data_IF_794878469108
#
_entry.id   IF_794878469108
#
_cell.length_a   1.000
_cell.length_b   1.000
_cell.length_c   1.000
_cell.angle_alpha   90.00
_cell.angle_beta   90.00
_cell.angle_gamma   90.00
#
_symmetry.space_group_name_H-M   'P 1'
#
loop_
_entity.id
_entity.type
_entity.pdbx_description
1 polymer ?
#
# COMPACT_ATOMS: atom_id res chain seq x y z
N UNK A 1 22.11 -1.13 -5.99
CA UNK A 1 21.38 -2.13 -5.21
C UNK A 1 20.76 -3.52 -6.54
N UNK A 2 21.56 -4.40 -6.03
CA UNK A 2 21.14 -5.94 -6.55
C UNK A 2 20.37 -6.61 -6.01
N UNK A 3 19.75 -6.19 -6.39
CA UNK A 3 18.07 -7.10 -6.10
C UNK A 3 17.12 -7.86 -7.19
N UNK A 4 16.48 -9.08 -7.46
CA UNK A 4 15.78 -9.04 -8.28
C UNK A 4 14.40 -8.96 -8.50
N UNK A 5 13.93 -8.56 -9.86
CA UNK A 5 13.25 -7.44 -10.15
C UNK A 5 11.77 -8.63 -10.62
N UNK A 6 10.70 -8.35 -10.46
CA UNK A 6 9.74 -9.24 -11.02
C UNK A 6 8.79 -8.72 -11.29
N UNK A 7 7.94 -8.58 -12.17
CA UNK A 7 6.59 -8.12 -12.87
C UNK A 7 5.82 -9.25 -12.89
N UNK A 8 4.66 -8.47 -11.98
CA UNK A 8 3.57 -9.42 -11.97
C UNK A 8 1.69 -8.49 -12.40
N UNK A 9 1.39 -8.96 -13.24
CA UNK A 9 -0.33 -8.62 -13.70
C UNK A 9 -1.07 -8.84 -12.67
N UNK A 10 -2.01 -7.90 -12.06
CA UNK A 10 -2.94 -7.99 -11.53
C UNK A 10 -4.05 -7.43 -12.39
N UNK A 11 -4.39 -6.55 -13.37
CA UNK A 11 -5.40 -5.93 -14.17
C UNK A 11 -6.73 -6.50 -14.11
N UNK A 12 -6.90 -7.94 -14.24
CA UNK A 12 -8.07 -8.52 -14.30
C UNK A 12 -8.29 -8.64 -12.84
N UNK A 13 -7.80 -8.74 -11.48
CA UNK A 13 -7.81 -8.95 -10.39
C UNK A 13 -8.63 -7.16 -9.64
N UNK A 14 -7.88 -6.49 -10.43
CA UNK A 14 -7.97 -4.51 -10.27
C UNK A 14 -9.36 -4.37 -11.12
N UNK A 15 -9.79 -5.20 -12.23
CA UNK A 15 -11.14 -4.40 -12.62
C UNK A 15 -12.12 -5.04 -12.00
N UNK A 16 -12.14 -6.12 -11.96
CA UNK A 16 -13.43 -7.10 -10.85
C UNK A 16 -13.50 -6.51 -9.42
N UNK A 17 -12.92 -6.51 -8.38
CA UNK A 17 -12.87 -6.58 -7.34
C UNK A 17 -12.27 -5.08 -6.77
N UNK A 18 -11.83 -4.40 -7.75
CA UNK A 18 -11.73 -2.75 -7.22
C UNK A 18 -12.90 -1.94 -8.15
N UNK A 19 -12.35 -1.65 -9.35
CA UNK A 19 -12.89 -0.66 -10.17
C UNK A 19 -14.34 -0.95 -10.83
N UNK A 20 -15.13 -2.17 -10.59
CA UNK A 20 -16.14 -2.38 -10.94
C UNK A 20 -16.90 -1.67 -9.43
N UNK A 21 -16.35 -1.92 -8.55
CA UNK A 21 -17.16 -1.78 -7.25
C UNK A 21 -17.37 0.03 -7.17
N UNK A 22 -16.19 0.26 -7.95
CA UNK A 22 -16.03 1.93 -8.00
C UNK A 22 -16.94 2.81 -9.42
N UNK A 23 -17.60 2.04 -10.15
CA UNK A 23 -18.49 2.30 -10.75
C UNK A 23 -19.78 2.38 -10.15
N UNK A 24 -20.14 0.89 -9.79
CA UNK A 24 -21.61 1.11 -9.17
C UNK A 24 -21.72 1.95 -8.02
N UNK A 25 -20.55 2.03 -6.90
CA UNK A 25 -20.67 3.45 -6.41
C UNK A 25 -21.10 4.90 -6.68
N UNK A 26 -20.45 4.89 -8.13
CA UNK A 26 -20.75 6.41 -8.54
C UNK A 26 -22.27 6.66 -9.28
N UNK A 27 -22.30 5.08 -9.74
CA UNK A 27 -24.09 5.22 -9.79
C UNK A 27 -24.80 5.29 -9.15
N UNK A 28 -24.65 5.36 -8.01
CA UNK A 28 -25.63 5.10 -6.84
C UNK A 28 -25.25 6.56 -6.04
N UNK A 29 -24.62 7.59 -6.56
CA UNK A 29 -24.58 9.01 -6.06
C UNK A 29 -23.41 8.62 -4.96
N UNK A 30 -22.88 7.81 -4.78
CA UNK A 30 -22.01 7.75 -3.72
C UNK A 30 -19.97 8.26 -4.07
N UNK A 31 -19.18 8.62 -3.18
CA UNK A 31 -18.03 8.85 -4.10
C UNK A 31 -17.32 7.55 -3.10
N UNK A 32 -16.89 7.02 -3.80
CA UNK A 32 -15.86 5.69 -3.30
C UNK A 32 -14.59 5.78 -3.37
N UNK A 33 -13.61 5.34 -2.41
CA UNK A 33 -12.17 5.12 -2.04
C UNK A 33 -11.87 4.29 -2.71
N UNK A 34 -11.52 4.37 -4.21
CA UNK A 34 -10.82 3.07 -4.53
C UNK A 34 -9.53 2.58 -3.92
N UNK A 35 -8.72 3.51 -3.20
CA UNK A 35 -7.44 2.98 -2.31
C UNK A 35 -7.61 2.00 -1.20
N UNK A 36 -8.56 2.30 -0.50
CA UNK A 36 -8.90 1.66 0.13
C UNK A 36 -9.23 0.37 -0.42
N UNK A 37 -9.91 0.22 -1.27
CA UNK A 37 -10.45 -0.96 -2.00
C UNK A 37 -9.01 -2.01 -2.52
N UNK A 38 -8.29 -0.66 -3.13
CA UNK A 38 -7.00 -1.69 -4.12
C UNK A 38 -6.41 -2.15 -2.68
N UNK A 39 -5.93 -1.50 -1.40
CA UNK A 39 -5.03 -2.08 -0.51
C UNK A 39 -5.76 -3.42 0.16
N UNK A 40 -6.73 -3.34 0.64
CA UNK A 40 -7.03 -4.56 0.91
C UNK A 40 -7.48 -5.74 -0.35
N UNK A 41 -8.03 -5.51 -1.69
CA UNK A 41 -7.97 -6.85 -2.88
C UNK A 41 -6.85 -7.34 -3.10
N UNK A 42 -6.18 -6.36 -3.87
CA UNK A 42 -4.93 -6.54 -4.24
C UNK A 42 -3.67 -6.47 -3.63
N UNK A 43 -3.00 -5.99 -2.91
CA UNK A 43 -1.74 -5.58 -2.24
C UNK A 43 -2.16 -6.82 -1.22
N UNK A 44 -2.95 -6.48 -0.17
CA UNK A 44 -3.15 -7.47 0.55
C UNK A 44 -3.85 -8.62 0.67
N UNK A 45 -4.47 -9.29 -0.47
CA UNK A 45 -4.31 -10.47 -1.02
C UNK A 45 -3.81 -10.66 -2.17
N UNK A 46 -4.22 -10.05 -3.68
CA UNK A 46 -3.24 -11.04 -4.36
C UNK A 46 -1.62 -11.30 -4.36
N UNK A 47 -1.58 -9.73 -4.65
CA UNK A 47 0.24 -9.52 -4.40
C UNK A 47 0.92 -10.57 -3.26
N UNK A 48 -0.31 -10.30 -1.68
CA UNK A 48 0.33 -11.53 -0.25
C UNK A 48 0.23 -13.01 -1.04
N UNK A 49 -1.00 -13.04 -1.81
CA UNK A 49 -0.59 -14.63 -2.19
C UNK A 49 0.61 -15.38 -2.87
N UNK A 50 0.49 -14.05 -4.12
CA UNK A 50 1.49 -14.32 -5.50
C UNK A 50 2.96 -14.05 -4.60
N UNK A 51 2.90 -13.18 -3.45
CA UNK A 51 4.28 -13.13 -2.91
C UNK A 51 4.83 -14.81 -2.54
N UNK A 52 4.04 -14.70 -1.57
CA UNK A 52 3.71 -16.49 -0.84
C UNK A 52 4.24 -17.41 -1.66
N UNK A 53 3.35 -17.58 -3.07
CA UNK A 53 3.81 -18.62 -3.91
C UNK A 53 5.16 -18.25 -4.55
N UNK A 54 6.12 -17.30 -4.46
CA UNK A 54 7.42 -17.32 -5.11
C UNK A 54 8.10 -17.48 -4.08
N UNK A 55 7.71 -18.02 -2.46
CA UNK A 55 8.14 -18.65 -1.83
C UNK A 55 8.82 -17.25 -0.94
N UNK A 56 8.21 -16.15 -0.64
CA UNK A 56 8.83 -15.07 0.37
C UNK A 56 7.97 -15.20 1.75
N UNK A 57 8.63 -14.87 2.61
CA UNK A 57 8.17 -15.47 4.09
C UNK A 57 7.42 -13.93 4.58
N UNK A 58 7.77 -13.08 3.87
CA UNK A 58 6.93 -11.48 4.64
C UNK A 58 6.65 -10.64 3.05
N UNK A 59 5.94 -9.63 3.27
CA UNK A 59 5.48 -9.16 2.22
C UNK A 59 5.84 -7.66 3.14
N UNK A 60 6.95 -6.45 2.15
CA UNK A 60 7.33 -4.96 2.58
C UNK A 60 6.64 -4.28 1.76
N UNK A 61 5.84 -3.19 2.02
CA UNK A 61 5.54 -2.30 2.01
C UNK A 61 5.69 -0.95 2.13
N UNK A 62 6.15 0.39 1.31
CA UNK A 62 6.17 1.88 1.85
C UNK A 62 5.30 2.23 2.41
N UNK A 63 4.33 1.81 3.11
CA UNK A 63 3.18 2.44 3.71
C UNK A 63 4.08 2.88 5.21
N UNK A 64 3.27 3.89 5.18
CA UNK A 64 3.74 5.17 6.69
C UNK A 64 2.46 4.11 7.76
N UNK A 65 2.50 3.38 8.14
CA UNK A 65 2.06 2.70 8.73
C UNK A 65 2.94 1.66 9.85
N UNK A 66 2.29 0.99 10.95
CA UNK A 66 2.95 0.77 12.07
C UNK A 66 2.07 -0.71 12.07
N UNK A 67 2.94 -2.15 12.62
CA UNK A 67 2.40 -3.20 13.34
C UNK A 67 2.66 -3.31 14.47
N UNK A 68 2.18 -4.25 15.16
CA UNK A 68 2.03 -4.78 16.67
C UNK A 68 1.48 -6.21 16.59
N UNK A 69 2.28 -7.35 17.23
CA UNK A 69 1.58 -8.21 17.68
C UNK A 69 0.93 -8.03 18.96
N UNK A 70 -0.42 -8.50 19.61
CA UNK A 70 -0.26 -8.14 20.43
C UNK A 70 -0.49 -9.71 21.53
N UNK A 71 -0.83 -9.39 22.98
CA UNK A 71 -0.61 -10.44 23.57
C UNK A 71 -1.34 -11.84 23.08
N UNK A 72 -2.42 -11.26 22.86
CA UNK A 72 -2.96 -12.61 22.32
C UNK A 72 -2.89 -13.42 20.49
N UNK A 73 -2.25 -12.71 20.05
CA UNK A 73 -1.25 -12.99 18.60
C UNK A 73 -1.83 -12.28 17.51
N UNK A 74 -2.59 -11.29 17.70
CA UNK A 74 -3.48 -10.34 16.54
C UNK A 74 -2.50 -9.64 16.41
N UNK A 75 -2.50 -9.57 15.26
CA UNK A 75 -1.83 -7.96 14.71
C UNK A 75 -2.77 -7.06 14.51
N UNK A 76 -1.93 -5.50 15.01
CA UNK A 76 -2.91 -3.95 15.16
C UNK A 76 -2.42 -3.49 14.33
N UNK A 77 -2.93 -2.60 13.54
CA UNK A 77 -2.98 -1.42 12.87
C UNK A 77 -2.51 -0.43 13.69
N UNK A 78 -1.34 0.28 13.38
CA UNK A 78 -0.68 1.26 14.37
C UNK A 78 -0.51 2.50 13.33
N UNK A 79 -0.76 4.11 14.09
CA UNK A 79 -0.35 4.94 12.97
C UNK A 79 1.00 5.04 12.60
N UNK A 80 1.89 5.92 11.93
CA UNK A 80 2.96 6.14 11.66
C UNK A 80 3.18 7.35 12.18
N UNK A 81 4.91 7.34 12.71
CA UNK A 81 5.37 8.46 13.27
C UNK A 81 5.23 9.55 13.17
N UNK A 82 5.23 9.54 11.57
CA UNK A 82 4.89 11.09 10.68
C UNK A 82 3.67 11.27 10.22
N UNK A 83 2.60 11.56 11.12
CA UNK A 83 1.54 12.00 10.96
C UNK A 83 0.93 12.90 10.21
N UNK A 84 2.15 13.22 9.15
CA UNK A 84 1.63 13.83 7.42
C UNK A 84 1.64 13.12 6.81
N UNK A 85 2.12 12.29 6.59
CA UNK A 85 2.54 10.99 5.86
C UNK A 85 1.80 9.96 6.52
N UNK A 86 0.75 9.39 7.85
CA UNK A 86 0.29 8.24 8.21
C UNK A 86 -1.21 8.08 7.16
N UNK A 87 -0.52 6.45 6.77
CA UNK A 87 -1.31 5.96 5.68
C UNK A 87 -2.69 4.87 6.26
N UNK A 88 -2.59 5.01 7.42
CA UNK A 88 -3.71 3.43 8.65
C UNK A 88 -4.60 3.82 8.19
N UNK A 89 -5.66 5.39 7.59
CA UNK A 89 -6.67 5.41 6.93
C UNK A 89 -7.33 4.51 5.71
N UNK A 90 -6.00 4.15 4.72
CA UNK A 90 -5.83 3.58 3.15
C UNK A 90 -6.15 1.96 3.52
N UNK A 91 -5.71 1.74 5.18
CA UNK A 91 -5.16 0.24 5.37
C UNK A 91 -6.63 -0.25 6.50
N UNK A 92 -7.33 0.54 6.42
CA UNK A 92 -8.72 0.36 7.37
C UNK A 92 -9.37 -1.24 7.26
N UNK A 93 -9.73 -1.54 5.99
CA UNK A 93 -10.10 -2.87 5.84
C UNK A 93 -9.49 -4.25 5.29
N UNK A 94 -8.13 -3.99 5.82
CA UNK A 94 -6.90 -4.68 5.36
C UNK A 94 -7.18 -5.96 6.89
N UNK A 95 -7.72 -7.09 6.39
CA UNK A 95 -7.30 -8.10 7.90
C UNK A 95 -6.47 -7.91 8.59
N UNK A 96 -6.78 -8.55 9.79
CA UNK A 96 -5.46 -8.25 11.29
C UNK A 96 -4.65 -9.78 9.97
N UNK A 97 -5.24 -10.96 9.74
CA UNK A 97 -4.82 -12.09 9.38
C UNK A 97 -3.78 -11.61 8.00
N UNK A 98 -4.37 -11.04 7.23
CA UNK A 98 -3.15 -10.60 6.08
C UNK A 98 -1.70 -9.77 6.58
N UNK A 99 -1.93 -9.10 8.04
CA UNK A 99 -0.94 -8.49 8.29
C UNK A 99 -0.15 -9.41 8.90
N UNK A 100 -0.29 -10.53 9.30
CA UNK A 100 0.80 -11.84 9.78
C UNK A 100 2.03 -11.74 9.26
N UNK A 101 2.47 -11.98 7.88
CA UNK A 101 3.53 -11.77 7.12
C UNK A 101 4.01 -10.58 6.32
N UNK A 102 3.70 -9.33 7.27
CA UNK A 102 3.60 -7.70 6.35
C UNK A 102 4.68 -7.30 7.16
N UNK A 103 5.13 -6.16 6.68
CA UNK A 103 6.48 -5.71 7.24
C UNK A 103 6.55 -3.87 6.42
N UNK A 104 6.16 -3.16 7.32
CA UNK A 104 6.15 -1.55 6.79
C UNK A 104 7.17 -0.93 7.97
N UNK A 105 8.77 -1.22 7.15
CA UNK A 105 10.08 -0.59 7.44
C UNK A 105 9.60 0.71 8.05
N UNK A 106 8.97 1.62 6.81
CA UNK A 106 8.97 3.47 7.30
C UNK A 106 8.00 4.06 8.20
N UNK A 107 7.26 3.42 8.74
CA UNK A 107 5.90 3.64 9.92
C UNK A 107 6.95 4.01 11.13
N UNK A 108 8.06 3.73 11.37
CA UNK A 108 8.66 4.35 12.63
C UNK A 108 9.84 5.79 12.10
N UNK A 109 9.75 6.23 10.74
CA UNK A 109 10.33 7.20 10.36
C UNK A 109 9.51 8.40 9.72
N UNK A 110 10.38 9.80 10.24
CA UNK A 110 9.61 10.63 9.65
C UNK A 110 10.04 10.85 7.67
N UNK A 111 9.04 11.78 6.74
CA UNK A 111 9.13 11.60 5.67
C UNK A 111 10.96 12.01 4.99
N UNK A 112 11.25 13.31 6.29
CA UNK A 112 12.05 13.69 6.06
C UNK A 112 13.71 12.84 6.07
N UNK A 113 13.54 12.14 7.53
CA UNK A 113 14.85 10.62 7.43
C UNK A 113 14.69 9.61 6.33
N UNK A 114 13.66 9.17 5.54
CA UNK A 114 13.67 8.49 4.32
C UNK A 114 14.01 9.28 3.46
N UNK A 115 14.12 10.43 3.11
CA UNK A 115 15.03 10.94 2.04
C UNK A 115 16.14 10.96 2.45
N UNK A 116 16.96 11.17 3.50
CA UNK A 116 18.11 11.28 4.19
C UNK A 116 18.68 10.15 3.77
N UNK A 117 17.96 9.25 4.09
CA UNK A 117 18.32 7.31 3.67
C UNK A 117 18.72 7.17 2.32
N UNK A 118 17.71 7.91 1.80
CA UNK A 118 17.93 7.77 0.27
C UNK A 118 19.18 8.70 -0.68
N UNK A 119 19.47 9.78 0.00
CA UNK A 119 19.82 10.54 -0.46
C UNK A 119 21.07 9.55 0.34
N UNK A 120 21.56 9.27 0.83
CA UNK A 120 22.71 8.60 1.80
C UNK A 120 23.45 7.60 0.68
N UNK A 121 22.17 6.68 0.54
CA UNK A 121 21.98 5.20 -0.19
C UNK A 121 22.20 5.62 -1.85
N UNK A 122 22.15 6.80 -2.35
CA UNK A 122 22.65 6.93 -3.77
C UNK A 122 21.40 6.40 -4.51
N UNK A 123 20.22 6.64 -4.32
CA UNK A 123 19.14 6.15 -4.88
C UNK A 123 18.29 7.15 -5.75
N UNK A 124 18.14 6.45 -7.05
CA UNK A 124 18.11 7.56 -8.11
C UNK A 124 16.61 8.16 -7.94
N UNK A 125 15.51 8.00 -7.04
CA UNK A 125 14.47 8.13 -6.31
C UNK A 125 14.72 9.36 -5.38
N UNK A 126 15.24 9.23 -4.84
CA UNK A 126 15.55 10.20 -3.50
C UNK A 126 14.68 11.53 -3.57
N UNK A 127 15.12 12.33 -4.27
CA UNK A 127 14.87 13.40 -4.77
C UNK A 127 13.16 13.68 -5.51
N UNK A 128 12.79 12.57 -5.81
CA UNK A 128 11.19 12.63 -6.79
C UNK A 128 10.42 12.73 -5.81
N UNK A 129 9.49 14.30 -6.22
CA UNK A 129 8.43 14.92 -6.10
C UNK A 129 7.70 13.58 -5.63
N UNK A 130 6.96 13.57 -4.40
CA UNK A 130 5.69 12.68 -4.59
C UNK A 130 4.64 12.57 -5.78
N UNK A 131 4.68 11.79 -6.27
CA UNK A 131 3.69 12.16 -7.96
C UNK A 131 2.68 11.82 -8.15
N UNK A 132 1.56 11.47 -6.86
CA UNK A 132 0.87 10.84 -6.95
C UNK A 132 0.09 11.88 -6.10
N UNK A 133 -0.97 12.68 -6.55
CA UNK A 133 -1.87 13.36 -6.43
C UNK A 133 -3.13 13.25 -7.52
N UNK A 134 -4.00 11.67 -6.91
CA UNK A 134 -5.03 11.00 -7.18
C UNK A 134 -5.21 9.44 -6.78
N UNK A 135 -6.49 9.24 -7.09
CA UNK A 135 -6.49 7.51 -7.15
C UNK A 135 -5.22 6.57 -7.77
N UNK A 136 -5.10 5.57 -7.20
CA UNK A 136 -3.96 4.67 -7.90
C UNK A 136 -4.21 4.57 -9.41
N UNK A 137 -5.12 4.75 -9.95
CA UNK A 137 -5.62 3.94 -11.16
C UNK A 137 -5.56 5.17 -12.02
N UNK A 138 -6.46 6.43 -11.82
CA UNK A 138 -6.70 7.58 -12.71
C UNK A 138 -5.35 8.51 -12.19
N UNK A 139 -3.84 8.08 -13.40
CA UNK A 139 -3.16 9.39 -13.11
C UNK A 139 -3.48 10.78 -13.19
N UNK A 140 -2.69 12.17 -13.45
CA UNK A 140 -3.10 13.12 -13.46
C UNK A 140 -3.84 13.91 -14.79
N UNK A 141 -5.10 12.65 -15.22
CA UNK A 141 -5.82 12.97 -16.13
C UNK A 141 -7.42 13.30 -15.70
N UNK A 142 -7.84 14.38 -16.01
CA UNK A 142 -9.19 15.02 -15.47
C UNK A 142 -9.95 14.00 -16.60
N UNK A 143 -10.79 13.25 -15.94
CA UNK A 143 -11.90 12.63 -16.60
C UNK A 143 -13.11 13.95 -16.53
N UNK A 144 -13.12 13.84 -18.02
CA UNK A 144 -14.02 15.13 -19.04
C UNK A 144 -15.22 14.28 -19.24
#
# INVERSE_FOLDING_TARGET
MHLDFKILNFEKEYWNDVFTGVLQDYQMGRTPNPDVACNKEIKFKYLLEAAKKLGANYLATGHYARLRKNPQGKMELLKAVDPKKDQTYFLTQVSSEAFQNVIFPVGHLQKTEVRQIALEAGLPNAQRKVGFCGSMFCGKEKIQ
#
